data_IF_857129129571
#
_entry.id   IF_857129129571
#
_cell.length_a   1.000
_cell.length_b   1.000
_cell.length_c   1.000
_cell.angle_alpha   90.00
_cell.angle_beta   90.00
_cell.angle_gamma   90.00
#
_symmetry.space_group_name_H-M   'P 1'
#
loop_
_entity.id
_entity.type
_entity.pdbx_description
1 polymer ?
#
# COMPACT_ATOMS: atom_id res chain seq x y z
N UNK A 1 -18.85 -23.70 23.33
CA UNK A 1 -17.92 -22.91 23.57
C UNK A 1 -17.53 -22.35 21.60
N UNK A 2 -17.59 -23.16 20.66
CA UNK A 2 -17.56 -23.06 19.35
C UNK A 2 -18.39 -21.77 19.15
N UNK A 3 -19.53 -21.83 19.22
CA UNK A 3 -20.72 -20.42 19.12
C UNK A 3 -20.38 -19.30 19.72
N UNK A 4 -19.51 -19.38 21.38
CA UNK A 4 -19.05 -18.10 21.66
C UNK A 4 -18.26 -17.91 20.97
N UNK A 5 -16.72 -18.75 20.72
CA UNK A 5 -16.10 -18.43 19.75
C UNK A 5 -16.28 -18.02 18.45
N UNK A 6 -17.53 -18.13 18.04
CA UNK A 6 -17.74 -17.82 16.32
C UNK A 6 -18.33 -15.99 16.33
N UNK A 7 -19.10 -16.09 17.81
CA UNK A 7 -19.25 -14.70 18.38
C UNK A 7 -18.33 -13.67 18.59
N UNK A 8 -17.02 -14.01 18.97
CA UNK A 8 -15.99 -13.05 19.55
C UNK A 8 -15.16 -13.28 17.91
N UNK A 9 -14.87 -14.28 17.31
CA UNK A 9 -14.45 -13.78 15.69
C UNK A 9 -15.10 -13.12 14.91
N UNK A 10 -16.26 -13.04 14.96
CA UNK A 10 -17.39 -12.40 13.92
C UNK A 10 -17.17 -10.51 14.70
N UNK A 11 -16.76 -10.29 15.96
CA UNK A 11 -16.77 -9.13 16.93
C UNK A 11 -15.49 -8.09 16.40
N UNK A 12 -14.30 -9.12 15.99
CA UNK A 12 -12.90 -8.99 15.55
C UNK A 12 -13.02 -8.29 13.97
N UNK A 13 -13.63 -9.62 13.59
CA UNK A 13 -13.95 -8.78 12.16
C UNK A 13 -14.29 -7.70 11.61
N UNK A 14 -15.80 -7.79 12.46
CA UNK A 14 -16.12 -6.05 12.20
C UNK A 14 -15.62 -5.05 12.85
N UNK A 15 -14.58 -4.94 13.56
CA UNK A 15 -13.80 -4.23 14.13
C UNK A 15 -12.90 -3.57 13.40
N UNK A 16 -12.25 -4.82 12.76
CA UNK A 16 -10.99 -4.52 11.63
C UNK A 16 -11.59 -4.12 10.63
N UNK A 17 -12.94 -4.19 10.29
CA UNK A 17 -13.44 -4.14 8.97
C UNK A 17 -13.75 -2.58 8.95
N UNK A 18 -14.48 -2.10 9.65
CA UNK A 18 -14.45 -0.65 10.66
C UNK A 18 -13.59 0.01 10.37
N UNK A 19 -12.26 -0.46 10.90
CA UNK A 19 -11.03 0.31 10.72
C UNK A 19 -10.43 0.66 9.24
N UNK A 20 -10.94 -0.48 8.68
CA UNK A 20 -10.11 -0.36 6.83
C UNK A 20 -11.19 1.08 6.21
N UNK A 21 -12.38 0.85 6.40
CA UNK A 21 -13.66 1.51 5.91
C UNK A 21 -13.69 3.00 6.63
N UNK A 22 -12.70 2.96 7.30
CA UNK A 22 -12.93 4.45 8.16
C UNK A 22 -10.96 5.22 7.67
N UNK A 23 -10.01 4.57 7.24
CA UNK A 23 -9.07 4.82 6.85
C UNK A 23 -8.74 5.02 5.75
N UNK A 24 -9.78 4.47 4.46
CA UNK A 24 -9.85 4.57 3.24
C UNK A 24 -10.16 6.19 2.79
N UNK A 25 -10.95 6.65 3.22
CA UNK A 25 -11.03 8.01 2.84
C UNK A 25 -10.11 9.28 3.06
N UNK A 26 -9.37 8.68 3.89
CA UNK A 26 -7.76 9.92 3.93
C UNK A 26 -6.85 9.33 3.26
N UNK A 27 -6.85 7.95 3.28
CA UNK A 27 -6.02 7.86 1.93
C UNK A 27 -6.36 8.23 0.66
N UNK A 28 -7.54 7.92 -0.05
CA UNK A 28 -7.85 8.52 -0.85
C UNK A 28 -8.19 10.25 -0.82
N UNK A 29 -8.23 10.68 -0.09
CA UNK A 29 -7.58 12.01 -0.13
C UNK A 29 -6.84 13.07 -0.19
N UNK A 30 -5.17 11.84 0.50
CA UNK A 30 -4.31 12.20 0.54
C UNK A 30 -3.65 11.92 -0.86
N UNK A 31 -3.98 10.92 -1.17
CA UNK A 31 -4.02 10.28 -3.27
C UNK A 31 -4.16 11.68 -4.10
N UNK A 32 -5.36 11.98 -3.77
CA UNK A 32 -5.67 13.72 -4.53
C UNK A 32 -5.22 14.64 -4.48
N UNK A 33 -4.23 14.90 -2.93
CA UNK A 33 -3.86 16.07 -2.16
C UNK A 33 -2.50 15.91 -2.97
N UNK A 34 -1.88 14.96 -3.30
CA UNK A 34 -0.60 14.54 -4.01
C UNK A 34 -0.43 14.77 -5.38
N UNK A 35 -1.55 14.55 -6.16
CA UNK A 35 -1.71 14.53 -7.51
C UNK A 35 -2.13 15.85 -8.20
N UNK A 36 -2.75 16.68 -6.75
CA UNK A 36 -2.65 18.37 -7.17
C UNK A 36 -1.76 18.91 -6.96
N UNK A 37 -0.58 18.20 -5.81
CA UNK A 37 0.39 18.89 -5.61
C UNK A 37 1.61 19.15 -6.74
N UNK A 38 1.62 17.84 -7.52
CA UNK A 38 2.57 16.78 -8.87
C UNK A 38 2.17 18.07 -9.67
N UNK A 39 0.86 17.88 -10.12
CA UNK A 39 0.86 19.09 -11.32
C UNK A 39 1.12 20.54 -11.41
N UNK A 40 1.34 20.89 -10.24
CA UNK A 40 1.84 22.28 -9.83
C UNK A 40 3.53 22.25 -9.60
N UNK A 41 4.04 20.64 -8.99
CA UNK A 41 5.25 21.15 -8.79
C UNK A 41 6.26 20.72 -10.28
N UNK A 42 5.36 20.21 -11.65
CA UNK A 42 5.93 20.00 -12.74
C UNK A 42 6.23 21.40 -13.32
N UNK A 43 5.48 22.03 -12.71
CA UNK A 43 5.60 23.83 -13.06
C UNK A 43 6.64 24.27 -12.54
N UNK A 44 6.76 23.98 -11.21
CA UNK A 44 8.33 25.08 -10.49
C UNK A 44 9.30 24.25 -10.51
N UNK A 45 9.74 23.10 -11.08
CA UNK A 45 10.78 23.05 -10.99
C UNK A 45 11.69 22.55 -9.49
N UNK A 46 10.66 22.52 -8.32
CA UNK A 46 11.13 22.22 -7.47
C UNK A 46 12.11 20.54 -6.93
N UNK A 47 13.13 20.53 -6.42
CA UNK A 47 13.73 19.59 -5.86
C UNK A 47 13.02 18.92 -5.11
N UNK A 48 12.13 17.87 -5.74
CA UNK A 48 11.60 17.11 -4.83
C UNK A 48 12.23 15.54 -4.47
N UNK A 49 12.74 14.98 -3.96
CA UNK A 49 13.14 13.82 -4.42
C UNK A 49 12.62 12.41 -4.60
N UNK A 50 11.41 12.35 -3.50
CA UNK A 50 10.46 11.50 -3.40
C UNK A 50 9.87 11.14 -4.66
N UNK A 51 9.70 12.33 -5.50
CA UNK A 51 8.54 12.42 -6.94
C UNK A 51 9.92 12.48 -8.15
N UNK A 52 10.77 12.46 -7.66
CA UNK A 52 12.00 12.24 -9.29
C UNK A 52 11.85 10.61 -9.57
N UNK A 53 11.69 10.48 -10.18
CA UNK A 53 12.06 9.58 -11.60
C UNK A 53 13.07 8.93 -11.72
N UNK A 54 13.90 7.70 -11.49
CA UNK A 54 15.18 7.66 -11.73
C UNK A 54 15.25 6.52 -12.75
N UNK A 55 16.04 5.58 -13.36
CA UNK A 55 15.91 5.39 -14.10
C UNK A 55 16.32 3.59 -13.41
N UNK A 56 15.65 3.07 -13.41
CA UNK A 56 15.84 2.15 -11.94
C UNK A 56 17.16 0.79 -12.40
N UNK A 57 17.62 0.88 -11.35
CA UNK A 57 18.30 -0.53 -11.11
C UNK A 57 18.57 -1.42 -9.97
N UNK A 58 18.00 -0.85 -8.79
CA UNK A 58 17.65 -1.51 -7.65
C UNK A 58 16.58 -1.51 -7.22
N UNK A 59 15.81 -2.21 -7.05
CA UNK A 59 14.18 -2.23 -6.92
C UNK A 59 14.58 -3.14 -5.30
N UNK A 60 13.30 -2.10 -4.37
CA UNK A 60 13.08 -3.05 -2.83
C UNK A 60 11.40 -3.61 -3.19
N UNK A 61 11.16 -4.41 -2.95
CA UNK A 61 10.02 -5.23 -2.45
C UNK A 61 9.62 -4.76 -1.62
N UNK A 62 7.90 -4.24 -0.75
CA UNK A 62 7.70 -4.45 0.47
C UNK A 62 7.08 -5.71 0.60
N UNK A 63 6.90 -6.16 0.85
CA UNK A 63 6.23 -7.46 1.28
C UNK A 63 5.33 -7.68 2.49
N UNK A 64 3.96 -7.62 2.37
CA UNK A 64 3.21 -6.92 3.51
C UNK A 64 2.38 -8.94 3.97
N UNK A 65 2.59 -9.35 4.81
CA UNK A 65 1.56 -10.47 5.86
C UNK A 65 1.52 -10.35 7.22
N UNK A 66 0.31 -11.17 7.88
CA UNK A 66 0.33 -11.76 9.04
C UNK A 66 1.74 -12.37 9.47
N UNK A 67 1.79 -12.26 10.87
CA UNK A 67 2.41 -12.54 11.92
C UNK A 67 1.80 -14.16 12.22
N UNK A 68 0.58 -14.24 12.56
CA UNK A 68 -0.06 -15.65 12.16
C UNK A 68 -0.89 -16.00 11.37
N UNK A 69 -0.72 -17.78 11.27
CA UNK A 69 -1.21 -18.48 10.36
C UNK A 69 -3.02 -18.38 10.59
N UNK A 70 -3.44 -19.66 10.13
CA UNK A 70 -5.03 -20.04 10.12
C UNK A 70 -5.66 -19.39 9.24
N UNK A 71 -5.01 -18.24 8.33
CA UNK A 71 -5.53 -17.60 7.66
C UNK A 71 -6.22 -17.76 5.98
N UNK A 72 -6.24 -19.05 5.51
CA UNK A 72 -6.15 -19.19 4.39
C UNK A 72 -5.60 -19.03 3.90
N UNK A 73 -5.24 -18.27 2.42
CA UNK A 73 -4.20 -17.95 1.21
C UNK A 73 -4.03 -17.25 2.04
N UNK A 74 -4.01 -15.89 2.47
CA UNK A 74 -3.15 -14.11 2.73
C UNK A 74 -2.66 -14.53 3.02
N UNK A 75 -1.36 -15.41 3.88
CA UNK A 75 0.11 -15.09 3.75
C UNK A 75 0.34 -15.88 2.53
N UNK A 76 0.40 -17.44 2.03
CA UNK A 76 0.50 -17.58 1.02
C UNK A 76 0.32 -16.95 -0.09
N UNK A 77 -0.91 -16.51 -0.59
CA UNK A 77 -0.47 -15.56 -1.77
C UNK A 77 0.10 -14.73 -2.06
N UNK A 78 0.41 -13.57 -0.90
CA UNK A 78 1.58 -12.57 -0.86
C UNK A 78 2.78 -13.16 -1.26
N UNK A 79 3.83 -14.07 0.10
CA UNK A 79 4.52 -14.88 -0.56
C UNK A 79 4.78 -15.33 -2.20
N UNK A 80 3.51 -16.24 -2.55
CA UNK A 80 4.04 -16.33 -4.11
C UNK A 80 4.08 -15.36 -4.78
N UNK A 81 3.49 -14.26 -4.54
CA UNK A 81 3.28 -12.67 -5.83
C UNK A 81 4.40 -11.95 -5.40
N UNK A 82 5.41 -12.16 -4.22
CA UNK A 82 6.26 -11.39 -4.20
C UNK A 82 7.67 -12.22 -4.78
N UNK A 83 7.12 -13.62 -4.86
CA UNK A 83 8.89 -14.34 -4.85
C UNK A 83 8.16 -14.27 -6.72
N UNK A 84 7.27 -14.53 -7.30
CA UNK A 84 7.07 -14.31 -8.46
C UNK A 84 7.01 -12.74 -9.63
N UNK A 85 7.18 -11.50 -8.52
CA UNK A 85 7.94 -10.34 -8.61
C UNK A 85 9.03 -10.11 -8.42
N UNK A 86 9.70 -10.79 -7.88
CA UNK A 86 11.51 -10.68 -7.83
C UNK A 86 11.64 -11.77 -8.57
N UNK A 87 11.50 -12.73 -9.13
CA UNK A 87 11.78 -13.37 -10.05
C UNK A 87 11.99 -12.42 -11.63
N UNK A 88 10.59 -12.04 -12.40
CA UNK A 88 10.18 -11.35 -12.91
C UNK A 88 11.22 -9.95 -13.01
N UNK A 89 11.35 -9.54 -12.06
CA UNK A 89 12.04 -8.48 -12.01
C UNK A 89 13.99 -8.54 -12.53
N UNK A 90 14.41 -9.75 -11.29
CA UNK A 90 15.32 -10.10 -11.52
C UNK A 90 15.91 -10.43 -13.32
N UNK A 91 14.82 -11.11 -13.59
CA UNK A 91 15.02 -11.86 -15.30
C UNK A 91 14.97 -10.27 -15.97
N UNK A 92 14.95 -9.41 -15.86
CA UNK A 92 14.78 -7.83 -16.38
C UNK A 92 15.95 -7.23 -16.17
N UNK A 93 16.84 -8.27 -15.35
CA UNK A 93 18.43 -7.32 -14.84
C UNK A 93 18.10 -6.44 -14.07
N UNK A 94 17.21 -6.13 -13.23
CA UNK A 94 17.07 -5.63 -11.52
C UNK A 94 17.86 -6.04 -10.44
N UNK A 95 18.65 -5.04 -10.04
CA UNK A 95 18.93 -6.00 -8.66
C UNK A 95 17.72 -5.48 -7.44
N UNK A 96 17.47 -6.50 -6.98
CA UNK A 96 15.99 -6.72 -6.00
C UNK A 96 16.24 -7.30 -4.89
N UNK A 97 15.93 -6.33 -3.66
CA UNK A 97 15.93 -6.40 -2.12
C UNK A 97 14.86 -6.39 -1.90
N UNK A 98 14.17 -7.19 -0.38
CA UNK A 98 13.45 -7.20 0.29
C UNK A 98 12.95 -6.46 1.64
N UNK A 99 12.06 -5.87 2.25
CA UNK A 99 11.40 -5.80 3.21
C UNK A 99 10.26 -5.93 3.77
N UNK A 100 10.73 -6.88 4.59
CA UNK A 100 9.35 -7.62 5.19
C UNK A 100 8.67 -7.22 6.15
N UNK A 101 7.30 -7.37 6.16
CA UNK A 101 6.54 -6.89 7.29
C UNK A 101 5.58 -8.18 7.54
N UNK A 102 5.61 -8.65 8.67
CA UNK A 102 4.67 -9.54 9.21
C UNK A 102 6.08 -11.10 9.07
N UNK A 103 5.93 -11.87 10.41
CA UNK A 103 6.67 -12.96 10.30
C UNK A 103 6.56 -13.95 9.50
N UNK A 104 5.61 -14.13 8.81
CA UNK A 104 4.69 -15.31 7.62
C UNK A 104 6.08 -15.10 6.35
N UNK A 105 5.95 -13.62 5.52
CA UNK A 105 6.86 -13.40 5.25
C UNK A 105 8.64 -13.67 5.25
N UNK A 106 8.73 -13.00 6.59
CA UNK A 106 10.30 -12.79 6.70
C UNK A 106 10.67 -14.11 7.43
N UNK A 107 9.91 -14.81 8.01
CA UNK A 107 10.44 -16.52 8.04
C UNK A 107 10.78 -17.16 6.54
N UNK A 108 9.80 -16.93 5.84
CA UNK A 108 10.15 -17.85 4.56
C UNK A 108 11.22 -17.53 3.92
N UNK A 109 11.29 -16.17 3.51
CA UNK A 109 12.38 -15.62 2.97
C UNK A 109 13.82 -15.37 3.46
N UNK A 110 14.22 -15.25 4.73
CA UNK A 110 14.74 -15.71 5.39
C UNK A 110 15.82 -17.24 5.24
N UNK A 111 15.12 -18.21 5.45
CA UNK A 111 15.20 -19.60 5.42
C UNK A 111 15.50 -19.78 4.05
N UNK A 112 15.14 -18.85 2.95
CA UNK A 112 15.90 -19.03 1.29
C UNK A 112 16.61 -18.26 0.92
N UNK A 113 17.11 -17.31 1.96
CA UNK A 113 18.44 -16.22 1.65
C UNK A 113 18.41 -15.56 0.94
N UNK A 114 16.92 -14.99 0.80
CA UNK A 114 16.66 -13.75 -0.12
C UNK A 114 17.12 -12.10 0.58
N UNK A 115 18.04 -11.18 -0.37
CA UNK A 115 18.09 -10.53 0.41
C UNK A 115 17.27 -9.56 1.03
N UNK A 116 17.25 -9.63 2.28
CA UNK A 116 16.20 -9.01 3.45
C UNK A 116 17.26 -7.54 4.03
N UNK A 117 17.08 -6.58 3.50
CA UNK A 117 17.56 -5.18 4.34
C UNK A 117 16.59 -4.97 5.30
N UNK A 118 15.15 -4.68 5.74
CA UNK A 118 14.91 -4.36 6.89
C UNK A 118 13.73 -5.53 7.46
N UNK A 119 13.41 -5.75 8.66
CA UNK A 119 12.56 -6.78 8.75
C UNK A 119 11.39 -6.44 10.07
N UNK A 120 10.35 -5.91 9.96
CA UNK A 120 9.08 -6.04 10.90
C UNK A 120 8.55 -6.85 11.21
N UNK A 121 9.03 -7.28 12.65
CA UNK A 121 7.52 -8.87 13.00
C UNK A 121 6.86 -8.33 14.34
N UNK A 122 6.25 -8.86 14.96
CA UNK A 122 5.44 -9.04 15.92
C UNK A 122 4.55 -7.59 16.00
N UNK A 123 3.55 -7.19 14.67
CA UNK A 123 3.20 -6.13 14.84
C UNK A 123 1.90 -6.18 15.81
N UNK A 124 1.14 -5.34 16.17
CA UNK A 124 -0.27 -5.80 16.76
C UNK A 124 -1.13 -6.09 16.35
N UNK A 125 -2.28 -6.78 16.45
CA UNK A 125 -3.26 -7.02 15.61
C UNK A 125 -4.04 -5.70 15.10
N UNK A 126 -4.02 -4.62 15.82
CA UNK A 126 -4.01 -3.58 15.44
C UNK A 126 -3.06 -2.80 15.34
N UNK A 127 -2.54 -2.05 14.11
CA UNK A 127 -1.46 -1.48 13.93
C UNK A 127 -1.40 0.19 13.98
N UNK A 128 -0.47 0.25 14.94
CA UNK A 128 -0.61 1.68 14.75
C UNK A 128 0.25 2.64 14.24
N UNK A 129 -0.11 4.08 14.22
CA UNK A 129 0.86 4.90 13.48
C UNK A 129 2.11 4.74 13.60
N UNK A 130 2.52 4.69 14.62
CA UNK A 130 3.79 4.10 14.99
C UNK A 130 4.61 3.47 14.45
N UNK A 131 3.68 2.22 14.66
CA UNK A 131 4.52 0.66 13.29
C UNK A 131 4.65 1.29 12.22
N UNK A 132 3.80 1.70 11.47
CA UNK A 132 3.68 2.66 10.18
C UNK A 132 4.68 3.41 9.44
N UNK A 133 4.80 4.29 10.80
CA UNK A 133 6.17 5.72 10.77
C UNK A 133 7.35 4.55 10.69
N UNK A 134 7.84 3.62 11.38
CA UNK A 134 8.89 2.89 11.70
C UNK A 134 9.25 2.18 10.04
N UNK A 135 8.47 1.15 9.25
CA UNK A 135 8.38 1.01 8.09
C UNK A 135 8.50 2.15 6.71
N UNK A 136 7.59 2.82 7.43
CA UNK A 136 8.17 4.29 6.50
C UNK A 136 9.23 5.06 6.58
N UNK A 137 10.13 4.93 7.71
CA UNK A 137 11.32 5.70 7.44
C UNK A 137 12.54 4.51 7.19
N UNK A 138 12.04 3.51 7.48
CA UNK A 138 13.25 2.76 6.49
C UNK A 138 13.21 2.71 4.95
N UNK A 139 11.98 2.66 4.52
CA UNK A 139 11.13 2.61 2.83
C UNK A 139 12.29 4.01 2.49
N UNK A 140 12.09 4.82 3.15
CA UNK A 140 12.69 6.36 2.86
C UNK A 140 13.47 6.43 3.00
N UNK A 141 14.74 5.77 4.00
CA UNK A 141 16.26 6.17 4.10
C UNK A 141 16.86 4.99 2.64
N UNK A 142 16.03 4.29 2.56
CA UNK A 142 16.54 3.42 1.11
C UNK A 142 16.83 4.11 0.05
N UNK A 143 15.56 4.55 -0.17
CA UNK A 143 15.21 5.25 -1.59
C UNK A 143 16.41 6.60 -1.33
N UNK A 144 15.88 7.20 -0.22
CA UNK A 144 16.29 9.12 -0.18
C UNK A 144 18.41 8.81 0.18
N UNK A 145 18.54 7.19 0.48
CA UNK A 145 19.77 7.13 0.59
C UNK A 145 20.43 6.73 -0.65
N UNK A 146 19.77 6.23 -1.51
CA UNK A 146 20.44 6.14 -2.92
C UNK A 146 20.76 4.54 -3.14
N UNK A 147 19.88 3.64 -2.13
CA UNK A 147 20.22 2.46 -1.94
C UNK A 147 18.81 1.64 -3.32
N UNK A 148 17.88 2.47 -3.11
CA UNK A 148 16.92 2.38 -3.77
C UNK A 148 16.84 2.88 -5.02
N UNK A 149 15.78 2.54 -5.92
CA UNK A 149 15.55 3.25 -7.30
C UNK A 149 13.73 3.49 -7.48
N UNK A 150 13.34 1.89 -6.95
CA UNK A 150 11.70 2.18 -7.18
C UNK A 150 11.67 1.46 -5.86
N UNK A 151 10.60 1.58 -4.87
CA UNK A 151 9.95 0.91 -4.03
C UNK A 151 8.44 0.42 -4.75
N UNK A 152 8.64 -1.33 -4.30
CA UNK A 152 7.24 -1.51 -4.66
C UNK A 152 6.30 -2.27 -3.38
N UNK A 153 4.86 -2.42 -3.16
CA UNK A 153 4.30 -2.56 -1.96
C UNK A 153 3.65 -3.91 -2.43
N UNK A 154 3.84 -4.90 -1.92
CA UNK A 154 2.83 -6.31 -1.97
C UNK A 154 2.16 -6.77 -0.64
N UNK A 155 0.69 -6.15 -1.13
CA UNK A 155 0.08 -6.39 0.22
C UNK A 155 -1.37 -6.97 -0.41
N UNK A 156 -2.27 -7.14 0.63
CA UNK A 156 -3.47 -7.76 0.22
C UNK A 156 -4.76 -6.61 0.43
N UNK A 157 -4.92 -6.32 -0.97
CA UNK A 157 -6.28 -5.75 -0.72
C UNK A 157 -7.58 -6.18 -0.76
N UNK A 158 -8.21 -5.70 0.64
CA UNK A 158 -9.61 -6.01 1.02
C UNK A 158 -10.64 -5.20 -0.19
N UNK A 159 -11.31 -6.51 -0.39
CA UNK A 159 -12.64 -5.51 -0.81
C UNK A 159 -13.33 -6.15 -0.53
N UNK A 160 -14.13 -7.42 0.23
CA UNK A 160 -14.79 -7.65 0.83
C UNK A 160 -14.90 -9.23 1.91
N UNK A 161 -15.33 -9.38 2.92
CA UNK A 161 -15.84 -10.14 3.50
C UNK A 161 -14.81 -12.01 2.69
N UNK A 162 -15.67 -12.14 1.81
CA UNK A 162 -15.13 -13.11 1.10
C UNK A 162 -14.04 -13.13 -0.25
N UNK A 163 -13.77 -11.51 -0.44
CA UNK A 163 -12.97 -11.29 -1.54
C UNK A 163 -11.72 -10.67 -1.25
N UNK A 164 -10.95 -11.64 -1.75
CA UNK A 164 -9.23 -10.34 -1.16
C UNK A 164 -8.25 -10.15 -2.16
N UNK A 165 -7.63 -9.33 -2.69
CA UNK A 165 -6.97 -9.62 -4.02
C UNK A 165 -5.27 -9.54 -3.71
N UNK A 166 -4.40 -10.14 -4.18
CA UNK A 166 -2.46 -9.39 -3.38
C UNK A 166 -2.33 -8.67 -4.61
N UNK A 167 -2.36 -7.36 -4.58
CA UNK A 167 -1.62 -6.32 -5.26
C UNK A 167 0.11 -6.16 -5.10
N UNK A 168 0.16 -5.72 -6.50
CA UNK A 168 1.65 -4.96 -6.41
C UNK A 168 1.37 -3.85 -6.86
N UNK A 169 1.98 -2.50 -6.07
CA UNK A 169 1.68 -1.10 -6.21
C UNK A 169 3.41 -0.41 -6.30
N UNK A 170 3.52 0.05 -7.00
CA UNK A 170 4.95 1.23 -7.03
C UNK A 170 4.66 2.22 -5.39
N UNK A 171 5.64 2.13 -4.55
CA UNK A 171 5.03 3.29 -3.45
C UNK A 171 6.03 4.65 -3.83
N UNK A 172 7.21 4.39 -4.25
CA UNK A 172 8.09 5.28 -4.46
C UNK A 172 8.94 4.73 -6.16
N UNK A 173 9.52 6.06 -6.68
CA UNK A 173 9.05 6.98 -6.46
C UNK A 173 7.42 7.38 -6.19
N UNK A 174 6.81 9.05 -5.96
CA UNK A 174 5.21 9.09 -5.94
C UNK A 174 5.22 9.27 -7.30
N UNK A 175 4.09 8.27 -8.11
CA UNK A 175 3.38 8.71 -9.33
C UNK A 175 2.61 10.01 -9.57
N UNK A 176 2.18 10.62 -10.29
CA UNK A 176 1.51 11.49 -10.46
C UNK A 176 0.09 10.91 -10.71
N UNK A 177 0.14 10.11 -11.44
CA UNK A 177 -1.10 9.49 -11.77
C UNK A 177 -1.77 8.27 -10.48
N UNK A 178 -1.15 8.41 -8.86
CA UNK A 178 -1.69 8.09 -8.13
C UNK A 178 -1.35 6.79 -7.62
N UNK A 179 -1.45 6.61 -6.63
CA UNK A 179 -1.40 5.28 -5.48
C UNK A 179 -2.51 4.38 -6.08
N UNK A 180 -3.74 4.91 -6.86
CA UNK A 180 -4.33 4.38 -7.38
C UNK A 180 -4.43 3.13 -8.44
N UNK A 181 -3.80 2.26 -8.34
CA UNK A 181 -3.62 1.17 -9.23
C UNK A 181 -5.19 1.19 -10.32
N UNK A 182 -5.09 0.88 -11.99
CA UNK A 182 -5.76 1.01 -12.95
C UNK A 182 -6.88 0.15 -12.40
N UNK A 183 -6.64 -0.85 -11.56
CA UNK A 183 -7.30 -2.33 -11.44
C UNK A 183 -8.58 -1.88 -10.19
N UNK A 184 -8.53 -0.99 -9.59
CA UNK A 184 -9.05 -0.16 -8.34
C UNK A 184 -10.60 -0.04 -8.63
N UNK A 185 -11.11 -1.01 -8.01
CA UNK A 185 -12.51 -0.47 -7.90
C UNK A 185 -12.83 0.21 -7.02
N UNK A 186 -14.02 1.47 -7.19
CA UNK A 186 -13.98 2.10 -6.18
C UNK A 186 -15.15 1.49 -5.69
N UNK A 187 -15.60 1.11 -4.38
CA UNK A 187 -17.03 0.34 -4.03
C UNK A 187 -17.38 1.56 -2.99
N UNK A 188 -18.90 2.21 -3.51
CA UNK A 188 -19.51 3.19 -2.80
C UNK A 188 -20.73 2.50 -2.37
N UNK A 189 -20.95 2.60 -1.11
CA UNK A 189 -22.38 2.23 -0.38
C UNK A 189 -23.32 3.29 -0.72
N UNK A 190 -24.55 2.80 -1.96
CA UNK A 190 -25.83 3.91 -1.94
C UNK A 190 -26.78 3.36 -1.39
N UNK A 191 -27.46 3.95 -0.71
CA UNK A 191 -28.72 3.54 -0.33
C UNK A 191 -29.75 4.09 -1.21
N UNK A 192 -30.57 3.25 -2.00
CA UNK A 192 -31.22 3.33 -2.99
C UNK A 192 -33.12 2.39 -1.90
N UNK A 193 -33.66 3.54 -1.60
CA UNK A 193 -34.83 3.07 -1.24
C UNK A 193 -35.08 2.48 -0.25
N UNK A 194 -34.33 2.81 1.15
CA UNK A 194 -34.06 2.57 2.07
C UNK A 194 -33.02 0.71 2.51
N UNK A 195 -32.86 0.48 1.13
CA UNK A 195 -31.55 -0.69 1.19
C UNK A 195 -30.56 -0.21 0.52
N UNK A 196 -29.17 -1.17 1.67
CA UNK A 196 -28.10 -0.59 0.74
C UNK A 196 -27.00 -1.45 0.06
N UNK A 197 -27.06 -0.71 -1.12
CA UNK A 197 -26.49 -1.12 -2.57
C UNK A 197 -25.05 -0.93 -2.57
N UNK A 198 -24.62 -1.68 -2.93
CA UNK A 198 -22.88 -1.43 -3.54
C UNK A 198 -22.92 -1.09 -5.09
N UNK A 199 -22.75 0.39 -5.33
CA UNK A 199 -22.35 1.10 -6.61
C UNK A 199 -20.96 0.58 -6.76
N UNK A 200 -20.52 -0.12 -7.67
CA UNK A 200 -18.84 -0.05 -8.74
C UNK A 200 -18.61 1.17 -9.76
N UNK A 201 -17.76 1.50 -9.53
CA UNK A 201 -17.26 2.73 -10.03
C UNK A 201 -15.46 2.52 -10.38
N UNK A 202 -15.10 2.08 -11.49
CA UNK A 202 -13.44 1.74 -11.98
C UNK A 202 -12.76 3.23 -11.74
N UNK A 203 -11.73 3.63 -11.66
CA UNK A 203 -11.12 4.85 -11.10
C UNK A 203 -11.26 5.74 -11.96
N UNK A 204 -10.90 5.04 -13.33
CA UNK A 204 -10.70 5.89 -14.38
C UNK A 204 -11.48 7.35 -15.15
N UNK A 205 -13.25 6.78 -14.29
CA UNK A 205 -14.36 7.79 -14.59
C UNK A 205 -14.64 8.61 -13.83
N UNK A 206 -13.70 9.14 -12.89
CA UNK A 206 -13.75 10.07 -12.64
C UNK A 206 -12.44 11.25 -12.34
N UNK A 207 -12.83 12.07 -13.40
CA UNK A 207 -12.38 13.35 -13.60
C UNK A 207 -13.38 14.53 -13.25
N UNK A 208 -13.40 14.78 -11.45
CA UNK A 208 -13.56 15.58 -10.79
C UNK A 208 -12.21 16.23 -10.18
N UNK A 209 -11.95 17.27 -11.61
CA UNK A 209 -11.13 18.29 -11.41
C UNK A 209 -11.16 19.13 -10.06
N UNK A 210 -10.75 18.70 -9.38
CA UNK A 210 -10.20 19.60 -7.84
C UNK A 210 -10.38 21.41 -8.65
N UNK A 211 -11.01 22.07 -8.63
CA UNK A 211 -11.14 23.47 -9.59
C UNK A 211 -10.19 24.40 -8.27
N UNK A 212 -9.21 24.52 -8.80
CA UNK A 212 -7.98 25.41 -8.27
C UNK A 212 -8.37 26.37 -7.51
N UNK A 213 -8.94 26.34 -6.12
CA UNK A 213 -8.94 26.96 -5.24
C UNK A 213 -8.44 26.67 -3.92
N UNK A 214 -7.19 25.61 -3.79
CA UNK A 214 -6.54 25.32 -2.69
C UNK A 214 -5.04 26.07 -3.13
N UNK A 215 -4.89 27.52 -2.15
CA UNK A 215 -3.92 28.15 -1.88
C UNK A 215 -3.10 27.40 -0.95
N UNK A 216 -1.83 27.37 -1.19
CA UNK A 216 -1.27 26.43 0.10
C UNK A 216 -0.19 27.81 0.60
N UNK A 217 -0.32 27.82 1.61
CA UNK A 217 0.42 28.55 2.93
C UNK A 217 2.01 28.53 3.00
N UNK A 218 2.14 26.91 1.96
CA UNK A 218 3.71 26.66 2.28
C UNK A 218 4.10 25.88 0.71
N UNK A 219 5.81 26.42 0.63
CA UNK A 219 5.80 25.88 -0.58
C UNK A 219 6.22 24.38 -1.11
N UNK A 220 5.62 23.98 -1.89
CA UNK A 220 5.48 22.44 -2.20
C UNK A 220 6.52 21.44 -1.74
N UNK A 221 7.75 21.85 -1.66
CA UNK A 221 8.98 21.28 -1.29
C UNK A 221 8.54 20.94 0.52
N UNK A 222 7.96 21.69 1.31
CA UNK A 222 7.90 21.70 2.77
C UNK A 222 6.64 20.96 2.81
N UNK A 223 5.78 20.80 2.52
CA UNK A 223 4.71 19.68 2.06
C UNK A 223 5.09 17.91 2.22
N UNK A 224 5.95 17.66 1.52
CA UNK A 224 6.65 16.68 1.13
C UNK A 224 7.42 16.28 1.54
#
# INVERSE_FOLDING_TARGET
>A
ITEAMRLVAAAKVRRAQDLVLRSRPFADRLARVLESLQSRIALESADTPLLQARDPRHITLVAMTGDRGLCGGFNANIIKRTEQRFAELKASGYEVALITVGRKVDTYFQNRNYPITASFTGLDQLPTSTDALQVSDAVQAEFLGGATDRVELIYTKFINLVSTKPVSQTLLPLDPQGIASPDDEIFRFVTKEGELGVERSSASNQEDKLKSDLVFEQSPSQLL
#
